data_IF_194051987302
#
_entry.id   IF_194051987302
#
_cell.length_a   1.000
_cell.length_b   1.000
_cell.length_c   1.000
_cell.angle_alpha   90.00
_cell.angle_beta   90.00
_cell.angle_gamma   90.00
#
_symmetry.space_group_name_H-M   'P 1'
#
loop_
_entity.id
_entity.type
_entity.pdbx_description
1 polymer ?
#
# COMPACT_ATOMS: atom_id res chain seq x y z
N UNK A 1 -1.27 13.47 8.00
CA UNK A 1 -2.72 12.78 8.39
C UNK A 1 -3.30 12.61 9.45
N UNK A 2 -4.49 12.90 9.87
CA UNK A 2 -5.28 12.61 11.29
C UNK A 2 -4.92 10.88 11.84
N UNK A 3 -3.81 10.63 12.64
CA UNK A 3 -3.73 9.51 13.68
C UNK A 3 -5.18 9.34 14.55
N UNK A 4 -5.74 8.29 13.77
CA UNK A 4 -6.76 7.66 14.18
C UNK A 4 -6.51 7.65 15.78
N UNK A 5 -7.63 7.36 17.02
CA UNK A 5 -7.73 7.71 18.24
C UNK A 5 -7.12 6.36 19.21
N UNK A 6 -7.66 4.98 18.07
CA UNK A 6 -7.29 3.78 18.38
C UNK A 6 -5.94 3.39 18.12
N UNK A 7 -5.08 4.54 17.25
CA UNK A 7 -2.98 4.08 16.90
C UNK A 7 -2.64 4.64 18.66
N UNK A 8 -3.54 6.13 18.70
CA UNK A 8 -3.08 6.71 19.53
C UNK A 8 -3.23 6.14 21.34
N UNK A 9 -4.16 5.37 21.25
CA UNK A 9 -4.15 4.58 22.47
C UNK A 9 -3.61 3.26 22.57
N UNK A 10 -3.31 2.75 21.56
CA UNK A 10 -2.74 1.34 21.21
C UNK A 10 -0.80 1.88 21.98
N UNK A 11 -0.32 2.74 21.55
CA UNK A 11 0.80 3.37 21.65
C UNK A 11 0.83 3.94 23.22
N UNK A 12 0.00 4.64 23.54
CA UNK A 12 -0.13 4.39 25.14
C UNK A 12 -0.32 3.48 26.12
N UNK A 13 -0.58 2.70 25.54
CA UNK A 13 -0.31 1.03 26.32
C UNK A 13 0.78 0.36 25.84
N UNK A 14 1.64 0.24 24.91
CA UNK A 14 2.56 -0.07 24.67
C UNK A 14 3.72 0.62 25.62
N UNK A 15 3.63 2.09 25.36
CA UNK A 15 4.45 2.56 26.69
C UNK A 15 4.41 2.33 28.02
N UNK A 16 3.05 2.54 28.42
CA UNK A 16 2.52 1.45 29.75
C UNK A 16 3.41 0.08 30.20
N UNK A 17 3.47 -0.72 29.11
CA UNK A 17 4.36 -1.39 29.46
C UNK A 17 5.40 -1.88 29.12
N UNK A 18 5.80 -0.90 28.71
CA UNK A 18 7.35 -0.83 28.41
C UNK A 18 8.08 -0.52 30.18
N UNK A 19 7.09 0.68 30.52
CA UNK A 19 7.11 1.32 31.53
C UNK A 19 7.36 0.47 32.96
N UNK A 20 6.24 -1.17 32.96
CA UNK A 20 6.54 -1.80 33.46
C UNK A 20 7.21 -2.70 33.87
N UNK A 21 7.65 -3.41 32.78
CA UNK A 21 8.82 -3.80 32.47
C UNK A 21 9.85 -3.08 33.16
N UNK A 22 10.48 -1.81 32.94
CA UNK A 22 11.24 -0.97 33.83
C UNK A 22 11.27 -0.97 35.24
N UNK A 23 10.22 -0.98 35.95
CA UNK A 23 10.03 -1.07 37.19
C UNK A 23 10.30 -2.20 37.45
N UNK A 24 9.33 -3.65 36.76
CA UNK A 24 10.00 -4.98 37.64
C UNK A 24 11.29 -5.49 37.61
N UNK A 25 11.84 -4.71 36.16
CA UNK A 25 13.38 -4.69 36.07
C UNK A 25 14.18 -4.20 37.18
N UNK A 26 14.08 -2.86 37.47
CA UNK A 26 14.42 -2.24 38.04
C UNK A 26 14.60 -2.92 39.65
N UNK A 27 13.16 -3.64 40.40
CA UNK A 27 12.82 -4.23 41.43
C UNK A 27 13.60 -5.73 41.40
N UNK A 28 14.14 -6.40 40.22
CA UNK A 28 14.84 -7.67 40.37
C UNK A 28 16.01 -7.11 40.41
N UNK A 29 16.60 -5.98 39.57
CA UNK A 29 17.89 -5.69 40.14
C UNK A 29 18.56 -5.14 41.53
N UNK A 30 17.46 -4.60 42.44
CA UNK A 30 17.32 -4.66 43.73
C UNK A 30 17.30 -6.06 44.46
N UNK A 31 16.70 -6.44 44.10
CA UNK A 31 16.26 -8.04 45.10
C UNK A 31 17.36 -9.34 44.71
N UNK A 32 18.39 -8.62 43.51
CA UNK A 32 19.27 -9.77 43.18
C UNK A 32 20.55 -10.50 44.56
N UNK A 33 20.85 -8.88 44.92
CA UNK A 33 22.23 -9.64 45.68
C UNK A 33 21.32 -9.77 47.38
N UNK A 34 20.11 -9.79 47.62
CA UNK A 34 19.37 -9.74 49.10
C UNK A 34 19.49 -11.65 48.76
N UNK A 35 19.51 -12.18 50.17
CA UNK A 35 19.45 -13.21 50.30
C UNK A 35 17.99 -14.21 50.01
N UNK A 36 16.54 -13.74 49.79
CA UNK A 36 15.75 -13.65 49.85
C UNK A 36 15.10 -14.29 47.70
N UNK A 37 15.44 -15.57 47.84
CA UNK A 37 14.83 -16.17 46.90
C UNK A 37 13.69 -16.41 46.28
N UNK A 38 12.91 -16.71 47.07
CA UNK A 38 11.17 -16.39 46.58
C UNK A 38 11.25 -14.88 46.26
N UNK A 39 10.93 -13.84 46.62
CA UNK A 39 10.66 -13.06 46.13
C UNK A 39 11.59 -12.63 44.57
N UNK A 40 13.25 -13.32 44.67
CA UNK A 40 13.87 -12.53 43.11
C UNK A 40 13.13 -13.71 42.05
N UNK A 41 12.59 -14.65 42.45
CA UNK A 41 11.93 -15.98 41.92
C UNK A 41 10.89 -15.13 41.07
N UNK A 42 9.57 -14.82 41.72
CA UNK A 42 8.06 -14.18 41.97
C UNK A 42 8.51 -12.61 41.00
N UNK A 43 9.28 -11.62 41.03
CA UNK A 43 10.02 -10.75 40.41
C UNK A 43 9.97 -11.15 39.10
N UNK A 44 11.11 -12.38 39.31
CA UNK A 44 11.79 -12.65 37.83
C UNK A 44 10.62 -13.05 36.62
N UNK A 45 9.68 -14.19 37.41
CA UNK A 45 8.60 -14.46 36.72
C UNK A 45 7.62 -13.33 36.02
N UNK A 46 7.56 -11.83 37.07
CA UNK A 46 7.07 -10.90 36.60
C UNK A 46 7.50 -10.32 35.14
N UNK A 47 8.50 -10.29 35.28
CA UNK A 47 10.11 -9.64 34.41
C UNK A 47 9.46 -10.94 33.27
N UNK A 48 9.76 -11.58 33.19
CA UNK A 48 9.62 -12.74 32.49
C UNK A 48 8.14 -12.50 31.21
N UNK A 49 6.71 -12.65 32.31
CA UNK A 49 5.89 -12.38 31.75
C UNK A 49 5.50 -10.77 31.00
N UNK A 50 5.87 -9.72 31.67
CA UNK A 50 5.81 -8.84 31.36
C UNK A 50 6.64 -8.58 29.51
N UNK A 51 8.25 -8.68 29.48
CA UNK A 51 8.03 -9.17 27.81
C UNK A 51 7.65 -9.98 27.37
N UNK A 52 7.50 -11.09 27.21
CA UNK A 52 6.35 -12.00 26.94
C UNK A 52 4.95 -11.35 26.30
N UNK A 53 4.56 -10.71 27.15
CA UNK A 53 3.44 -9.94 26.50
C UNK A 53 3.81 -8.93 25.74
N UNK A 54 4.65 -7.82 26.12
CA UNK A 54 5.28 -7.27 24.63
C UNK A 54 5.27 -8.14 23.48
N UNK A 55 6.10 -8.94 23.66
CA UNK A 55 6.63 -9.56 22.24
C UNK A 55 5.11 -10.09 21.51
N UNK A 56 4.32 -10.42 22.34
CA UNK A 56 3.25 -10.99 21.74
C UNK A 56 2.34 -10.03 21.05
N UNK A 57 2.14 -8.42 21.23
CA UNK A 57 1.26 -7.13 21.18
C UNK A 57 2.66 -6.94 19.65
N UNK A 58 4.08 -7.03 19.82
CA UNK A 58 4.71 -6.58 18.67
C UNK A 58 5.69 -8.08 18.17
N UNK A 59 4.65 -8.74 17.26
CA UNK A 59 5.56 -9.81 16.60
C UNK A 59 6.90 -9.96 15.39
N UNK A 60 6.16 -8.84 14.94
CA UNK A 60 7.68 -8.53 13.70
C UNK A 60 8.35 -7.42 14.29
N UNK A 61 8.21 -6.97 15.09
CA UNK A 61 8.78 -5.65 15.34
C UNK A 61 9.64 -5.64 17.26
N UNK A 62 9.88 -6.89 17.28
CA UNK A 62 10.58 -7.29 18.83
C UNK A 62 11.68 -6.59 19.21
N UNK A 63 12.20 -5.85 20.02
CA UNK A 63 13.13 -5.26 20.34
C UNK A 63 13.99 -6.80 20.54
N UNK A 64 15.86 -5.88 20.18
CA UNK A 64 16.82 -7.43 20.31
C UNK A 64 17.45 -7.47 21.18
N UNK A 65 16.71 -6.86 22.32
CA UNK A 65 16.95 -7.26 23.71
C UNK A 65 15.88 -7.84 24.33
N UNK A 66 14.91 -8.18 23.82
CA UNK A 66 13.54 -8.75 24.66
C UNK A 66 13.91 -10.32 24.54
N UNK A 67 14.04 -11.17 23.47
CA UNK A 67 14.51 -12.69 23.42
C UNK A 67 15.62 -12.83 24.07
N UNK A 68 16.53 -12.62 24.12
CA UNK A 68 18.24 -12.58 25.10
C UNK A 68 17.29 -12.25 26.27
N UNK A 69 16.55 -11.86 26.88
CA UNK A 69 16.51 -11.23 28.17
C UNK A 69 15.30 -11.86 28.68
N UNK A 70 14.18 -12.61 27.73
CA UNK A 70 13.17 -13.90 28.50
C UNK A 70 14.06 -14.85 28.53
N UNK A 71 14.70 -15.41 27.20
CA UNK A 71 15.82 -17.04 27.72
C UNK A 71 16.18 -16.89 28.65
N UNK A 72 16.75 -15.52 29.50
CA UNK A 72 17.74 -15.78 30.61
C UNK A 72 17.09 -15.82 31.99
N UNK A 73 15.71 -15.03 32.18
CA UNK A 73 14.58 -14.51 33.03
C UNK A 73 14.20 -16.69 33.13
N UNK A 74 13.88 -16.93 31.90
CA UNK A 74 13.30 -18.45 32.20
C UNK A 74 14.33 -19.33 32.72
N UNK A 75 15.60 -19.47 32.35
CA UNK A 75 16.97 -20.23 32.83
C UNK A 75 16.92 -19.82 34.44
N UNK A 76 16.95 -18.29 34.52
CA UNK A 76 17.17 -17.76 36.35
C UNK A 76 15.50 -18.34 36.92
N UNK A 77 14.81 -18.71 37.01
CA UNK A 77 13.67 -19.06 37.14
C UNK A 77 13.31 -20.62 37.27
N UNK A 78 14.42 -21.59 36.90
CA UNK A 78 14.66 -22.70 36.54
C UNK A 78 15.70 -23.57 37.38
N UNK A 79 16.82 -22.20 37.34
CA UNK A 79 17.65 -22.55 38.38
C UNK A 79 18.64 -21.73 38.88
N UNK A 80 18.09 -20.62 39.88
CA UNK A 80 18.55 -19.34 40.72
C UNK A 80 20.10 -19.70 40.45
N UNK A 81 20.69 -20.49 41.63
CA UNK A 81 21.98 -20.54 41.79
C UNK A 81 22.85 -20.78 41.15
N UNK A 82 22.42 -21.08 39.63
CA UNK A 82 23.15 -21.46 38.00
C UNK A 82 23.30 -19.92 37.01
N UNK A 83 22.42 -19.53 37.57
CA UNK A 83 21.96 -18.33 36.38
C UNK A 83 22.24 -16.90 36.88
N UNK A 84 22.12 -16.71 38.29
CA UNK A 84 22.11 -15.35 38.72
C UNK A 84 22.99 -14.68 38.58
N UNK A 85 24.35 -15.03 37.92
CA UNK A 85 25.58 -14.68 37.44
C UNK A 85 25.52 -14.11 35.83
N UNK A 86 24.65 -14.50 35.36
CA UNK A 86 24.33 -14.91 33.60
C UNK A 86 23.40 -13.76 33.60
N UNK A 87 22.20 -13.68 34.73
CA UNK A 87 20.40 -12.89 34.64
C UNK A 87 21.57 -11.12 35.06
N UNK A 88 22.26 -11.43 35.77
CA UNK A 88 23.03 -10.22 36.30
C UNK A 88 23.72 -9.67 35.20
N UNK A 89 24.36 -9.78 34.39
CA UNK A 89 25.52 -9.26 33.16
C UNK A 89 24.29 -9.67 32.17
N UNK A 90 23.49 -10.54 32.09
CA UNK A 90 22.69 -9.44 31.12
C UNK A 90 21.55 -8.54 31.50
N UNK A 91 21.00 -8.36 32.17
CA UNK A 91 20.42 -7.28 33.02
C UNK A 91 21.56 -5.64 32.95
N UNK A 92 22.37 -5.43 32.89
CA UNK A 92 23.63 -4.63 33.06
C UNK A 92 23.74 -4.57 31.39
N UNK A 93 23.71 -5.24 30.52
CA UNK A 93 23.45 -5.38 29.31
C UNK A 93 22.74 -5.10 28.71
N UNK A 94 21.49 -4.78 28.61
CA UNK A 94 20.19 -4.98 28.00
C UNK A 94 19.40 -3.73 28.57
N UNK A 95 19.86 -3.50 29.83
CA UNK A 95 18.49 -2.00 30.64
C UNK A 95 18.91 -1.15 30.04
N UNK A 96 19.71 -0.47 29.83
CA UNK A 96 19.91 0.44 29.20
C UNK A 96 18.74 0.44 27.42
N UNK A 97 19.39 -0.34 26.76
CA UNK A 97 18.46 -0.44 25.70
C UNK A 97 17.08 -0.75 26.25
N UNK A 98 16.72 -1.20 27.04
CA UNK A 98 14.99 -1.19 27.63
C UNK A 98 14.52 -0.07 27.65
N UNK A 99 15.37 0.74 28.35
CA UNK A 99 15.04 2.50 28.57
C UNK A 99 15.03 3.19 27.82
N UNK A 100 16.00 3.21 26.53
CA UNK A 100 16.07 4.47 25.25
C UNK A 100 15.84 2.95 24.60
N UNK A 101 14.65 2.27 24.71
CA UNK A 101 13.52 2.06 23.37
C UNK A 101 12.66 2.84 23.18
N UNK A 102 12.63 3.45 22.05
CA UNK A 102 11.83 4.22 21.55
C UNK A 102 10.78 3.46 21.00
N UNK A 103 8.97 3.62 21.64
CA UNK A 103 7.80 2.71 20.52
C UNK A 103 7.60 3.78 19.46
N UNK A 104 8.00 5.16 19.65
CA UNK A 104 7.23 6.22 18.88
C UNK A 104 7.89 6.08 17.25
N UNK A 105 9.07 4.85 16.73
CA UNK A 105 9.46 4.17 15.15
C UNK A 105 8.29 3.82 14.95
N UNK A 106 7.38 3.09 15.50
CA UNK A 106 6.03 2.23 15.36
C UNK A 106 4.87 3.14 15.22
N UNK A 107 5.10 4.81 15.06
CA UNK A 107 4.55 5.97 14.44
C UNK A 107 5.43 6.57 13.47
N UNK A 108 6.57 6.19 13.15
CA UNK A 108 7.25 6.44 12.13
C UNK A 108 7.10 5.66 11.07
N UNK A 109 5.99 6.04 10.36
CA UNK A 109 5.60 5.67 8.59
C UNK A 109 7.39 5.04 8.34
N UNK A 110 7.08 3.73 8.39
CA UNK A 110 7.84 2.37 7.34
C UNK A 110 6.21 2.57 5.96
N UNK A 111 5.54 3.39 6.34
CA UNK A 111 4.78 3.49 4.98
C UNK A 111 5.94 3.80 4.00
N UNK A 112 5.95 2.72 3.15
CA UNK A 112 6.10 2.50 1.90
C UNK A 112 4.30 2.26 1.67
N UNK A 113 3.93 3.29 1.95
CA UNK A 113 2.47 3.47 1.78
C UNK A 113 2.84 3.00 0.22
N UNK A 114 2.32 1.61 -0.09
CA UNK A 114 1.73 1.34 -1.68
C UNK A 114 1.18 2.64 -2.62
N UNK A 115 2.19 3.67 -2.86
CA UNK A 115 1.17 4.34 -3.68
C UNK A 115 1.16 4.16 -5.11
N UNK A 116 -0.27 3.37 -5.49
CA UNK A 116 -0.55 2.73 -6.78
C UNK A 116 -0.64 4.17 -7.56
N UNK A 117 -0.85 5.29 -6.93
CA UNK A 117 -1.12 6.53 -8.03
C UNK A 117 0.61 6.97 -8.51
N UNK A 118 1.49 6.84 -7.76
CA UNK A 118 2.58 7.17 -8.17
C UNK A 118 3.28 6.06 -9.15
N UNK A 119 3.70 4.47 -8.98
CA UNK A 119 3.22 3.31 -9.97
C UNK A 119 2.89 3.54 -11.12
N UNK A 120 1.27 3.97 -11.26
CA UNK A 120 0.47 4.65 -12.72
C UNK A 120 1.35 6.01 -12.97
N UNK A 121 1.59 6.59 -12.62
CA UNK A 121 2.17 8.03 -12.94
C UNK A 121 3.44 7.68 -13.87
N UNK A 122 4.60 6.68 -13.15
CA UNK A 122 5.92 6.37 -13.62
C UNK A 122 5.67 5.64 -14.89
N UNK A 123 4.96 4.70 -15.09
CA UNK A 123 4.26 3.69 -16.31
C UNK A 123 3.46 4.14 -17.59
N UNK A 124 2.78 5.39 -17.22
CA UNK A 124 1.91 6.45 -17.62
C UNK A 124 2.97 7.51 -18.73
N UNK A 125 4.07 8.15 -17.49
CA UNK A 125 4.88 8.91 -18.32
C UNK A 125 5.39 7.69 -19.59
N UNK A 126 6.11 6.67 -19.14
CA UNK A 126 7.13 6.03 -19.83
C UNK A 126 5.87 5.05 -20.97
N UNK A 127 4.99 5.53 -21.39
CA UNK A 127 3.71 5.20 -22.27
C UNK A 127 3.66 5.44 -23.35
N UNK A 128 2.95 5.19 -24.71
CA UNK A 128 2.74 6.26 -25.91
C UNK A 128 1.79 6.48 -25.44
N UNK A 129 0.55 6.82 -24.12
CA UNK A 129 -0.51 7.23 -24.02
C UNK A 129 -0.86 8.53 -23.94
N UNK A 130 0.12 9.88 -23.65
CA UNK A 130 0.14 11.09 -23.78
C UNK A 130 -0.34 11.52 -24.89
N UNK A 131 0.67 10.74 -25.89
CA UNK A 131 0.66 11.42 -27.08
C UNK A 131 -0.39 10.94 -28.30
N UNK A 132 -0.88 9.58 -27.82
CA UNK A 132 -2.35 9.33 -28.15
C UNK A 132 -2.94 9.91 -28.03
N UNK A 133 -3.35 10.66 -26.59
CA UNK A 133 -4.40 11.73 -26.01
C UNK A 133 -4.12 12.68 -27.03
N UNK A 134 -2.83 12.93 -27.26
CA UNK A 134 -2.53 14.71 -27.67
C UNK A 134 -2.97 14.62 -29.75
N UNK A 135 -3.19 13.19 -30.03
CA UNK A 135 -3.22 12.91 -30.99
C UNK A 135 -4.37 12.79 -31.36
N UNK A 136 -5.40 12.02 -30.73
CA UNK A 136 -6.89 12.29 -30.91
C UNK A 136 -7.76 13.76 -30.85
N UNK A 137 -7.01 14.46 -29.76
CA UNK A 137 -7.06 15.70 -29.47
C UNK A 137 -6.91 16.48 -30.81
N UNK A 138 -6.12 16.65 -31.60
CA UNK A 138 -6.26 17.38 -32.81
C UNK A 138 -6.57 17.18 -33.84
N UNK A 139 -7.28 15.43 -33.93
CA UNK A 139 -7.90 14.76 -34.99
C UNK A 139 -9.34 15.45 -34.99
N UNK A 140 -10.14 15.76 -33.37
CA UNK A 140 -11.29 16.25 -33.00
C UNK A 140 -11.52 17.81 -33.08
N UNK A 141 -10.36 18.62 -32.83
CA UNK A 141 -9.64 19.94 -33.03
C UNK A 141 -10.31 19.84 -34.89
N UNK A 142 -9.08 18.94 -35.58
CA UNK A 142 -9.27 19.59 -36.85
C UNK A 142 -11.01 19.25 -37.62
N UNK A 143 -11.64 18.19 -37.17
CA UNK A 143 -12.93 17.59 -37.35
C UNK A 143 -13.72 19.07 -36.90
N UNK A 144 -13.82 20.22 -35.54
CA UNK A 144 -14.87 20.60 -35.79
C UNK A 144 -14.56 22.07 -35.85
N UNK A 145 -12.76 22.27 -36.00
CA UNK A 145 -12.77 23.52 -37.54
C UNK A 145 -13.36 23.52 -38.46
N UNK A 146 -13.84 22.00 -39.24
CA UNK A 146 -13.95 22.01 -40.59
C UNK A 146 -15.33 22.60 -40.87
N UNK A 147 -15.41 23.37 -42.06
CA UNK A 147 -16.47 24.12 -42.15
C UNK A 147 -17.68 22.89 -43.16
N UNK A 148 -17.45 21.65 -43.24
CA UNK A 148 -17.79 20.56 -43.71
C UNK A 148 -18.98 20.02 -42.85
N UNK A 149 -19.22 20.48 -41.35
CA UNK A 149 -19.80 20.12 -40.24
C UNK A 149 -20.83 21.22 -39.73
N UNK A 150 -22.23 21.59 -40.83
CA UNK A 150 -23.24 22.06 -40.70
C UNK A 150 -23.60 21.92 -39.25
N UNK A 151 -24.11 21.26 -38.65
CA UNK A 151 -24.87 20.59 -37.31
C UNK A 151 -24.12 21.32 -36.16
N UNK A 152 -24.88 22.10 -35.69
CA UNK A 152 -24.55 22.86 -34.68
C UNK A 152 -24.61 22.22 -33.40
N UNK A 153 -25.29 21.24 -33.13
CA UNK A 153 -25.33 20.21 -32.22
C UNK A 153 -23.96 19.09 -31.89
N UNK A 154 -23.51 19.16 -33.41
CA UNK A 154 -22.21 18.09 -33.02
C UNK A 154 -21.30 18.86 -32.81
N UNK A 155 -20.81 20.04 -33.19
CA UNK A 155 -20.03 20.93 -33.03
C UNK A 155 -19.76 21.45 -31.51
N UNK A 156 -20.90 21.03 -30.73
CA UNK A 156 -21.00 21.49 -29.27
C UNK A 156 -20.46 20.22 -28.51
N UNK A 157 -20.94 19.15 -29.00
CA UNK A 157 -20.37 17.60 -28.69
C UNK A 157 -19.17 17.72 -28.74
N UNK A 158 -18.46 17.67 -30.19
CA UNK A 158 -17.28 17.87 -30.11
C UNK A 158 -16.35 18.94 -29.15
N UNK A 159 -16.84 20.01 -28.86
CA UNK A 159 -16.03 20.90 -28.20
C UNK A 159 -16.32 20.44 -26.48
N UNK A 160 -17.27 19.34 -26.18
CA UNK A 160 -17.65 19.25 -24.52
C UNK A 160 -16.83 17.58 -24.83
N UNK A 161 -16.36 17.13 -25.73
CA UNK A 161 -15.95 16.03 -25.79
C UNK A 161 -14.28 16.32 -25.70
N UNK A 162 -13.79 17.01 -26.51
CA UNK A 162 -12.22 18.01 -26.14
C UNK A 162 -12.19 18.25 -24.80
N UNK A 163 -13.10 19.30 -24.79
CA UNK A 163 -12.61 19.61 -22.96
C UNK A 163 -12.81 18.22 -21.84
N UNK A 164 -13.70 17.65 -22.40
CA UNK A 164 -13.80 16.16 -21.24
C UNK A 164 -11.86 15.31 -21.37
N UNK A 165 -11.98 15.37 -22.66
CA UNK A 165 -10.38 14.94 -22.97
C UNK A 165 -8.95 15.68 -22.25
N UNK A 166 -8.82 16.69 -22.83
CA UNK A 166 -8.28 17.40 -22.11
C UNK A 166 -8.28 17.67 -20.74
N UNK A 167 -9.37 17.67 -19.81
CA UNK A 167 -9.00 17.40 -18.25
C UNK A 167 -8.70 16.03 -17.92
N UNK A 168 -8.90 15.52 -18.52
CA UNK A 168 -8.94 13.53 -18.20
C UNK A 168 -7.30 13.49 -18.71
N UNK A 169 -6.34 13.87 -19.71
CA UNK A 169 -5.24 13.25 -20.01
C UNK A 169 -4.41 13.24 -19.13
N UNK A 170 -4.04 13.77 -17.92
CA UNK A 170 -3.66 13.83 -17.05
C UNK A 170 -4.25 13.25 -15.47
N UNK A 171 -5.33 12.90 -15.94
CA UNK A 171 -5.96 12.18 -14.40
C UNK A 171 -5.14 10.92 -13.97
N UNK A 172 -6.14 10.18 -13.12
CA UNK A 172 -5.96 8.70 -12.43
C UNK A 172 -6.21 8.27 -13.42
N UNK A 173 -6.07 7.01 -13.65
CA UNK A 173 -6.11 5.70 -14.70
C UNK A 173 -7.68 5.48 -14.72
N UNK A 174 -8.70 5.97 -13.75
CA UNK A 174 -10.18 5.53 -14.01
C UNK A 174 -10.50 6.79 -14.66
N UNK A 175 -9.81 8.07 -14.54
CA UNK A 175 -10.17 8.97 -15.63
C UNK A 175 -10.05 9.05 -16.68
N UNK A 176 -8.85 8.40 -17.12
CA UNK A 176 -8.90 8.02 -18.51
C UNK A 176 -9.09 6.90 -19.15
N UNK A 177 -9.73 5.87 -18.41
CA UNK A 177 -10.62 4.47 -19.31
C UNK A 177 -11.55 5.05 -19.20
N UNK A 178 -12.39 6.22 -18.28
CA UNK A 178 -13.70 6.27 -18.54
C UNK A 178 -14.31 7.64 -19.52
N UNK A 179 -12.63 8.63 -19.71
CA UNK A 179 -12.62 9.55 -20.84
C UNK A 179 -12.62 8.46 -22.17
N UNK A 180 -11.77 7.53 -21.90
CA UNK A 180 -11.81 6.76 -23.31
C UNK A 180 -12.82 6.09 -23.83
N UNK A 181 -13.97 4.97 -22.81
CA UNK A 181 -14.81 4.37 -23.18
C UNK A 181 -15.85 5.68 -24.04
N UNK A 182 -15.98 6.76 -22.71
CA UNK A 182 -17.10 7.93 -23.36
C UNK A 182 -16.92 8.55 -25.04
N UNK A 183 -15.24 8.21 -25.29
CA UNK A 183 -14.77 8.68 -26.76
C UNK A 183 -15.18 7.56 -27.76
N UNK A 184 -14.97 6.24 -27.47
CA UNK A 184 -15.58 5.14 -27.88
C UNK A 184 -16.89 5.05 -28.53
N UNK A 185 -17.63 5.29 -27.53
CA UNK A 185 -19.28 5.53 -27.63
C UNK A 185 -19.60 6.36 -28.29
N UNK A 186 -18.99 7.73 -28.17
CA UNK A 186 -19.60 9.05 -29.03
C UNK A 186 -19.01 8.54 -30.45
N UNK A 187 -17.75 7.68 -30.91
CA UNK A 187 -17.36 7.92 -32.05
C UNK A 187 -18.04 6.83 -32.92
N UNK A 188 -18.92 5.69 -32.05
CA UNK A 188 -19.61 4.96 -32.66
C UNK A 188 -21.20 5.41 -32.69
N UNK A 189 -21.72 5.53 -32.01
CA UNK A 189 -22.80 6.13 -32.06
C UNK A 189 -23.59 7.40 -32.76
N UNK A 190 -22.25 8.31 -33.06
CA UNK A 190 -22.34 9.73 -33.18
C UNK A 190 -21.64 10.66 -34.52
N UNK A 191 -20.47 10.05 -34.39
CA UNK A 191 -19.46 10.54 -35.28
C UNK A 191 -19.35 9.21 -36.45
N UNK A 192 -19.50 8.10 -36.22
CA UNK A 192 -20.09 7.49 -37.76
C UNK A 192 -20.63 7.41 -38.55
N UNK A 193 -22.16 7.68 -38.13
CA UNK A 193 -23.38 7.97 -38.28
C UNK A 193 -23.29 9.23 -38.96
N UNK A 194 -22.69 10.49 -38.89
CA UNK A 194 -23.00 11.62 -39.06
C UNK A 194 -21.88 11.89 -40.75
N UNK A 195 -20.61 11.86 -39.94
CA UNK A 195 -19.59 11.73 -40.80
C UNK A 195 -19.30 11.36 -42.02
N UNK A 196 -19.75 9.75 -41.80
CA UNK A 196 -19.40 8.94 -43.18
C UNK A 196 -19.83 9.48 -44.24
N UNK A 197 -21.12 10.16 -44.21
CA UNK A 197 -21.83 11.06 -45.29
C UNK A 197 -21.63 12.04 -45.75
N UNK A 198 -19.96 12.44 -45.46
CA UNK A 198 -19.12 13.59 -45.90
C UNK A 198 -17.82 12.88 -46.30
N UNK A 199 -17.78 13.18 -47.51
CA UNK A 199 -16.51 12.72 -48.17
C UNK A 199 -15.07 13.36 -47.93
N UNK A 200 -15.11 14.42 -47.79
CA UNK A 200 -14.09 15.55 -47.26
C UNK A 200 -13.21 15.10 -46.29
N UNK A 201 -14.24 14.23 -45.15
CA UNK A 201 -13.90 14.11 -44.15
C UNK A 201 -13.36 12.84 -43.67
N UNK A 202 -12.84 12.01 -44.56
CA UNK A 202 -13.24 10.08 -44.77
C UNK A 202 -11.60 9.81 -44.01
N UNK A 203 -10.29 10.45 -44.59
CA UNK A 203 -9.28 10.36 -43.77
C UNK A 203 -9.55 10.92 -42.71
N UNK A 204 -9.66 11.99 -41.94
CA UNK A 204 -9.93 12.22 -40.55
C UNK A 204 -10.60 11.09 -39.63
N UNK A 205 -11.81 10.90 -40.22
CA UNK A 205 -12.34 9.62 -39.77
C UNK A 205 -11.92 8.20 -39.65
N UNK A 206 -11.17 7.93 -40.72
CA UNK A 206 -10.25 6.73 -40.49
C UNK A 206 -9.00 6.89 -39.76
N UNK A 207 -8.20 7.86 -39.60
CA UNK A 207 -6.85 8.23 -38.82
C UNK A 207 -7.28 8.54 -37.22
N UNK A 208 -8.67 9.22 -36.75
CA UNK A 208 -9.55 9.12 -35.46
C UNK A 208 -10.16 7.56 -35.15
N UNK A 209 -10.35 6.39 -36.25
CA UNK A 209 -10.77 5.29 -35.68
C UNK A 209 -9.30 4.42 -35.50
N UNK A 210 -8.33 4.65 -36.24
CA UNK A 210 -6.92 4.28 -36.04
C UNK A 210 -6.30 3.85 -34.35
N UNK A 211 -6.34 5.80 -34.84
CA UNK A 211 -5.83 6.28 -33.41
C UNK A 211 -6.32 5.88 -31.86
N UNK A 212 -7.95 5.64 -32.12
CA UNK A 212 -8.65 4.76 -31.31
C UNK A 212 -8.61 4.00 -30.76
N UNK A 213 -8.19 2.84 -31.66
CA UNK A 213 -7.52 1.49 -31.60
C UNK A 213 -6.12 1.13 -30.80
N UNK A 214 -5.02 2.06 -31.67
CA UNK A 214 -4.04 2.57 -30.99
C UNK A 214 -4.09 2.50 -29.26
N UNK A 215 -4.91 3.44 -28.82
CA UNK A 215 -5.02 3.75 -27.65
C UNK A 215 -5.54 2.36 -27.28
N UNK A 216 -6.81 1.87 -27.68
CA UNK A 216 -6.75 0.43 -26.62
C UNK A 216 -6.06 -0.12 -26.43
N UNK A 217 -5.05 -0.51 -27.25
CA UNK A 217 -4.04 -1.72 -26.90
C UNK A 217 -3.21 -0.97 -25.86
N UNK A 218 -2.81 0.43 -26.10
CA UNK A 218 -1.68 0.71 -25.30
C UNK A 218 -2.24 1.21 -24.06
N UNK A 219 -3.46 1.04 -23.16
CA UNK A 219 -4.69 1.09 -22.15
C UNK A 219 -4.20 -0.23 -21.86
N UNK A 220 -4.38 -1.56 -22.40
CA UNK A 220 -4.18 -2.94 -22.08
C UNK A 220 -2.97 -2.60 -21.60
N UNK A 221 -1.79 -2.62 -22.49
CA UNK A 221 -0.56 -2.59 -22.01
C UNK A 221 -0.63 -1.68 -20.47
N UNK A 222 -0.94 -0.67 -20.92
CA UNK A 222 -0.56 -0.18 -19.39
C UNK A 222 -1.13 -0.50 -18.13
N UNK A 223 -2.20 -0.61 -18.19
CA UNK A 223 -3.14 -1.58 -17.21
C UNK A 223 -1.82 -2.81 -16.75
N UNK A 224 -1.37 -3.75 -17.81
CA UNK A 224 -0.39 -4.90 -17.33
C UNK A 224 0.86 -4.51 -16.73
N UNK A 225 1.57 -3.53 -17.33
CA UNK A 225 2.75 -2.98 -16.74
C UNK A 225 2.50 -2.47 -15.33
N UNK A 226 1.20 -1.94 -14.57
CA UNK A 226 1.17 -1.65 -13.32
C UNK A 226 0.65 -2.41 -13.17
N UNK A 227 -0.35 -3.89 -13.13
CA UNK A 227 -0.10 -4.55 -12.42
C UNK A 227 1.28 -5.55 -11.90
N UNK A 228 2.16 -5.83 -12.98
CA UNK A 228 3.66 -6.28 -12.95
C UNK A 228 4.54 -5.42 -12.09
N UNK A 229 4.44 -4.07 -11.89
CA UNK A 229 5.20 -3.32 -11.24
C UNK A 229 4.41 -3.06 -9.96
N UNK A 230 3.28 -3.60 -9.55
CA UNK A 230 2.85 -3.07 -8.27
C UNK A 230 2.62 -4.41 -7.41
N UNK A 231 2.79 -6.55 -7.88
CA UNK A 231 2.95 -6.98 -8.05
C UNK A 231 4.69 -7.03 -7.42
N UNK A 232 5.27 -6.43 -8.36
CA UNK A 232 7.04 -6.45 -8.31
C UNK A 232 7.39 -6.17 -6.46
N UNK A 233 6.37 -4.96 -6.73
CA UNK A 233 6.83 -4.11 -5.23
C UNK A 233 6.29 -4.69 -4.04
N UNK A 234 5.20 -4.90 -4.18
CA UNK A 234 4.66 -5.71 -2.80
C UNK A 234 5.21 -7.41 -2.70
N UNK A 235 5.90 -7.90 -3.76
CA UNK A 235 6.61 -9.23 -3.59
C UNK A 235 7.93 -8.87 -2.75
N UNK A 236 8.41 -7.35 -2.96
CA UNK A 236 9.81 -7.18 -2.14
C UNK A 236 9.62 -6.82 -0.70
N UNK A 237 8.45 -6.13 -0.82
CA UNK A 237 7.89 -5.59 0.93
C UNK A 237 7.50 -6.98 1.71
N UNK A 238 6.69 -7.87 0.87
CA UNK A 238 6.30 -8.85 1.69
C UNK A 238 7.21 -9.95 1.49
N UNK A 239 7.93 -9.97 2.04
CA UNK A 239 9.13 -11.72 1.92
C UNK A 239 8.37 -12.77 2.03
N UNK A 240 7.29 -13.00 2.60
CA UNK A 240 6.53 -14.16 3.15
C UNK A 240 5.38 -14.69 2.06
N UNK A 241 5.26 -14.25 0.94
CA UNK A 241 4.18 -14.27 -0.03
C UNK A 241 4.59 -16.19 -0.71
N UNK A 242 3.82 -17.24 -0.88
CA UNK A 242 4.02 -18.31 -1.46
C UNK A 242 4.33 -18.30 -2.64
N UNK A 243 5.18 -18.11 -3.52
CA UNK A 243 5.45 -18.45 -4.94
C UNK A 243 4.33 -19.19 -5.93
N UNK A 244 3.00 -18.45 -6.21
CA UNK A 244 2.29 -18.46 -7.50
C UNK A 244 0.97 -17.54 -6.38
N UNK A 245 1.12 -16.98 -5.73
CA UNK A 245 -0.11 -16.25 -5.07
C UNK A 245 -0.49 -14.94 -6.06
N UNK A 246 -1.72 -15.02 -7.33
CA UNK A 246 -2.19 -14.12 -7.97
C UNK A 246 -2.85 -12.84 -7.15
N UNK A 247 -2.04 -11.62 -7.23
CA UNK A 247 -2.27 -10.68 -7.06
C UNK A 247 -3.66 -10.28 -8.47
N UNK A 248 -4.95 -10.04 -8.44
CA UNK A 248 -5.72 -9.06 -9.10
C UNK A 248 -6.33 -8.27 -9.11
N UNK A 249 -5.73 -7.01 -9.12
CA UNK A 249 -6.56 -6.03 -8.55
C UNK A 249 -7.31 -5.60 -10.36
N UNK A 250 -8.52 -6.36 -9.64
CA UNK A 250 -9.81 -5.99 -10.39
C UNK A 250 -10.59 -5.20 -10.68
N UNK A 251 -10.61 -3.71 -10.68
CA UNK A 251 -11.63 -2.68 -10.53
C UNK A 251 -13.03 -3.23 -11.24
N UNK A 252 -13.86 -4.10 -9.76
CA UNK A 252 -15.04 -4.44 -10.52
C UNK A 252 -15.46 -3.50 -10.44
N UNK A 253 -16.87 -3.21 -11.29
CA UNK A 253 -18.26 -2.02 -11.18
C UNK A 253 -18.56 -1.51 -9.86
N UNK A 254 -18.20 -2.08 -8.84
CA UNK A 254 -18.64 -2.12 -7.24
C UNK A 254 -17.40 -1.55 -6.56
N UNK A 255 -16.16 -1.02 -7.05
CA UNK A 255 -15.28 -0.24 -6.60
C UNK A 255 -14.96 -1.50 -5.32
N UNK A 256 -15.00 -2.03 -5.37
CA UNK A 256 -14.41 -3.26 -4.12
C UNK A 256 -13.29 -4.01 -4.99
N UNK A 257 -12.08 -4.00 -3.61
CA UNK A 257 -10.86 -4.69 -4.06
C UNK A 257 -11.38 -6.01 -3.83
N UNK A 258 -11.36 -6.63 -4.67
CA UNK A 258 -10.83 -7.88 -4.52
C UNK A 258 -9.97 -8.85 -4.24
N UNK A 259 -9.75 -8.98 -2.48
CA UNK A 259 -8.63 -10.30 -2.31
C UNK A 259 -9.06 -11.54 -2.59
N UNK A 260 -7.77 -12.40 -3.88
CA UNK A 260 -8.18 -13.00 -4.00
C UNK A 260 -8.13 -14.32 -2.82
N UNK A 261 -9.20 -15.35 -2.94
CA UNK A 261 -9.91 -16.39 -1.80
C UNK A 261 -8.91 -17.33 -1.34
N UNK A 262 -7.21 -17.22 -2.08
CA UNK A 262 -6.39 -17.95 -1.40
C UNK A 262 -6.06 -17.34 -0.13
N UNK A 263 -5.94 -15.79 0.33
CA UNK A 263 -5.31 -15.68 1.65
C UNK A 263 -6.86 -15.46 2.64
N UNK A 264 -8.14 -15.60 1.91
CA UNK A 264 -9.29 -15.94 3.01
C UNK A 264 -9.37 -17.36 3.62
N UNK A 265 -8.80 -18.29 3.26
CA UNK A 265 -8.42 -20.05 3.73
C UNK A 265 -7.42 -19.51 4.82
N UNK A 266 -6.66 -18.48 5.09
CA UNK A 266 -5.50 -18.61 6.44
C UNK A 266 -6.21 -17.90 7.87
N UNK A 267 -7.42 -17.52 7.26
CA UNK A 267 -8.02 -17.03 9.16
C UNK A 267 -8.92 -17.78 9.56
N UNK A 268 -8.88 -19.27 8.80
CA UNK A 268 -9.78 -20.17 9.54
C UNK A 268 -9.02 -21.90 10.42
N UNK A 269 -6.94 -21.17 10.33
CA UNK A 269 -6.40 -21.95 10.98
C UNK A 269 -6.17 -21.54 12.29
N UNK A 270 -6.40 -20.69 13.28
CA UNK A 270 -6.23 -20.14 14.92
C UNK A 270 -6.70 -20.81 15.77
#
# INVERSE_FOLDING_TARGET
MSQTEATKIFINTLQQHQQNILNVLEELIKFLPLPDEDKKISTAKQALNAVNYLNALIPNDRPSWSNPLSHQLGKFIEHPELFASNLNTTLVHYFPSVKSYDLTHLLEDNNSVFDIDEIYKRCRDESNLPTLFDKIINILEQLSSSEEIDSKSMIKALEKLLKSLEKSKNGSLISIKNAWEFLKIFLENYIIGELEKIPALGTLLVALINTTNEMSDEIIQLDKKVQDEARHVFEEEIKSLPRGSSLHITYTQEAKLSIPTSLSQFNQKV
#
